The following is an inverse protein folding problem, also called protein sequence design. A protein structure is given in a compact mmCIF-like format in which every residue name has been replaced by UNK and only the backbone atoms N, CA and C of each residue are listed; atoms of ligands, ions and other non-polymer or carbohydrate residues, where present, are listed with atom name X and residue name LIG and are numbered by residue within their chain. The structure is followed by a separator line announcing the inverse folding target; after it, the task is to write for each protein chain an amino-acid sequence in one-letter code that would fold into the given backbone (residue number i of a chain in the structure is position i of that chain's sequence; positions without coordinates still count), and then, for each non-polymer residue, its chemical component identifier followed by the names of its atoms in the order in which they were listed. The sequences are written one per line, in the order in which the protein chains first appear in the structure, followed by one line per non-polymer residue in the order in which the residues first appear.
data_IF_195439881982
#
_entry.id   IF_195439881982
#
_cell.length_a   1.000
_cell.length_b   1.000
_cell.length_c   1.000
_cell.angle_alpha   90.00
_cell.angle_beta   90.00
_cell.angle_gamma   90.00
#
_symmetry.space_group_name_H-M   'P 1'
#
loop_
_entity.id
_entity.type
_entity.pdbx_description
1 polymer ?
#
# COMPACT_ATOMS: atom_id res chain seq x y z
N UNK A 1 -12.02 10.42 7.54
CA UNK A 1 -12.10 11.09 6.43
C UNK A 1 -11.36 9.72 5.61
N UNK A 2 -11.59 8.64 4.34
CA UNK A 2 -11.11 7.82 4.15
C UNK A 2 -9.95 8.54 3.46
N UNK A 3 -8.66 7.31 3.36
CA UNK A 3 -7.38 7.50 3.10
C UNK A 3 -7.11 6.91 1.79
N UNK A 4 -6.54 6.92 0.90
CA UNK A 4 -6.08 6.39 -0.64
C UNK A 4 -4.33 6.05 -0.70
N UNK A 5 -4.30 5.18 -0.87
CA UNK A 5 -2.48 5.32 -1.59
C UNK A 5 -2.33 4.25 -2.75
N UNK A 6 -1.31 4.54 -3.63
CA UNK A 6 -1.08 3.29 -4.28
C UNK A 6 0.05 2.25 -3.50
N UNK A 7 -0.39 1.34 -4.37
CA UNK A 7 1.12 0.02 -4.58
C UNK A 7 0.95 -0.11 -5.63
N UNK A 8 2.35 -0.59 -6.23
CA UNK A 8 3.11 -0.51 -7.56
C UNK A 8 3.87 -1.99 -7.68
N UNK A 9 4.01 -2.74 -8.65
CA UNK A 9 4.83 -3.96 -8.75
C UNK A 9 6.02 -3.04 -9.38
N UNK A 10 7.07 -3.28 -8.34
CA UNK A 10 8.26 -3.06 -8.37
C UNK A 10 9.20 -3.47 -10.06
N UNK A 11 8.34 -4.59 -10.32
CA UNK A 11 9.23 -5.41 -12.05
C UNK A 11 8.34 -5.06 -13.16
N UNK A 12 7.21 -4.30 -12.73
CA UNK A 12 6.55 -3.45 -14.02
C UNK A 12 5.62 -2.65 -13.70
N UNK A 13 5.47 -1.78 -14.63
CA UNK A 13 4.72 -0.88 -14.63
C UNK A 13 3.39 -0.68 -15.26
N UNK A 14 2.82 -2.06 -15.81
CA UNK A 14 1.78 -2.58 -16.00
C UNK A 14 1.10 -3.38 -15.23
N UNK A 15 1.38 -3.90 -14.79
CA UNK A 15 0.85 -5.25 -14.14
C UNK A 15 0.84 -4.89 -12.64
N UNK A 16 -0.02 -5.70 -11.88
CA UNK A 16 -0.35 -5.61 -10.67
C UNK A 16 -0.03 -4.68 -9.68
N UNK A 17 -1.05 -3.40 -10.24
CA UNK A 17 -1.29 -1.92 -9.60
C UNK A 17 -2.48 -2.42 -8.96
N UNK A 18 -2.47 -1.19 -7.77
CA UNK A 18 -3.78 -1.07 -6.92
C UNK A 18 -3.66 0.46 -6.25
N UNK A 19 -5.31 0.54 -6.67
CA UNK A 19 -5.57 1.40 -5.19
C UNK A 19 -5.90 1.03 -4.18
N UNK A 20 -5.27 1.45 -3.00
CA UNK A 20 -5.06 1.00 -1.87
C UNK A 20 -6.44 2.35 -1.00
N UNK A 21 -7.61 1.92 -0.54
CA UNK A 21 -8.73 2.14 0.42
C UNK A 21 -8.46 2.09 1.81
N UNK A 22 -8.33 3.16 3.02
CA UNK A 22 -7.79 2.64 4.01
C UNK A 22 -9.29 3.64 4.95
N UNK A 23 -9.74 3.34 5.45
CA UNK A 23 -10.82 3.76 6.03
C UNK A 23 -10.81 5.34 7.38
N UNK A 24 -8.97 5.33 7.44
CA UNK A 24 -8.68 6.14 7.74
C UNK A 24 -6.91 6.49 7.32
N UNK A 25 -5.91 7.80 7.85
CA UNK A 25 -4.99 7.69 7.49
C UNK A 25 -4.57 6.69 8.70
N UNK A 26 -5.01 6.62 10.26
CA UNK A 26 -4.16 6.14 11.18
C UNK A 26 -4.15 4.33 10.62
N UNK A 27 -5.35 4.09 10.17
CA UNK A 27 -5.60 2.46 9.44
C UNK A 27 -4.63 2.35 8.79
N UNK A 28 -4.18 3.64 7.89
CA UNK A 28 -2.94 3.15 6.83
C UNK A 28 -1.89 2.74 7.60
N UNK A 29 -2.00 3.97 8.54
CA UNK A 29 -0.29 3.50 9.51
C UNK A 29 0.27 2.10 9.75
N UNK A 30 -1.00 2.09 11.01
CA UNK A 30 -1.28 0.71 11.31
C UNK A 30 -1.20 -0.73 10.68
N UNK A 31 -1.60 -0.84 9.24
CA UNK A 31 -1.70 -1.48 8.45
C UNK A 31 -0.46 -1.81 7.58
N UNK A 32 0.01 -0.74 7.62
CA UNK A 32 1.69 -0.33 7.21
C UNK A 32 2.71 -1.40 7.92
N UNK A 33 2.62 -0.50 10.00
CA UNK A 33 3.00 -1.60 10.66
C UNK A 33 3.21 -2.87 11.03
N UNK A 34 1.97 -3.47 10.77
CA UNK A 34 1.57 -4.72 10.83
C UNK A 34 2.32 -5.32 9.50
N UNK A 35 2.29 -4.86 8.48
CA UNK A 35 2.78 -5.37 6.98
C UNK A 35 4.66 -5.72 7.34
N UNK A 36 5.07 -4.43 7.91
CA UNK A 36 7.03 -4.33 7.79
C UNK A 36 7.19 -4.70 9.02
N UNK A 37 6.51 -5.20 10.11
CA UNK A 37 6.75 -5.64 11.70
C UNK A 37 6.33 -7.30 11.38
N UNK A 38 5.43 -7.93 10.64
CA UNK A 38 5.26 -9.14 10.48
C UNK A 38 6.82 -10.02 10.26
N UNK A 39 6.07 -11.51 11.46
CA UNK A 39 7.23 -12.43 11.05
C UNK A 39 7.07 -13.50 9.82
N UNK A 40 6.04 -13.19 8.68
CA UNK A 40 6.00 -13.58 7.53
C UNK A 40 6.96 -12.65 6.32
N UNK A 41 8.44 -13.39 6.44
CA UNK A 41 9.25 -12.67 5.49
C UNK A 41 8.96 -12.29 4.54
N UNK A 42 8.57 -12.83 3.35
CA UNK A 42 7.92 -12.64 2.19
C UNK A 42 6.97 -11.26 1.96
N UNK A 43 6.23 -10.83 3.40
CA UNK A 43 5.54 -9.50 2.95
C UNK A 43 6.18 -8.72 4.13
N UNK A 44 7.21 -8.67 4.99
CA UNK A 44 7.50 -7.35 4.85
C UNK A 44 9.28 -7.05 4.77
N UNK A 45 9.66 -7.90 3.45
CA UNK A 45 10.51 -7.66 3.06
C UNK A 45 10.33 -7.30 1.78
N UNK A 46 8.88 -7.61 0.66
CA UNK A 46 8.92 -7.35 -0.69
C UNK A 46 7.72 -6.27 -0.54
N UNK A 47 7.57 -5.47 0.29
CA UNK A 47 6.23 -4.81 0.27
C UNK A 47 7.07 -3.16 1.43
N UNK A 48 7.36 -1.82 0.02
CA UNK A 48 7.94 -1.21 1.07
C UNK A 48 6.54 0.37 1.15
N UNK A 49 6.89 1.24 1.80
CA UNK A 49 6.26 2.18 1.94
C UNK A 49 7.42 3.28 1.51
N UNK A 50 7.26 3.98 0.55
CA UNK A 50 8.38 5.17 -0.60
C UNK A 50 7.59 6.40 0.31
N UNK A 51 6.43 6.70 0.40
CA UNK A 51 5.49 7.72 1.54
C UNK A 51 4.13 7.71 1.63
N UNK A 52 3.66 8.44 2.34
CA UNK A 52 2.68 8.25 2.56
C UNK A 52 1.31 7.20 1.75
N UNK A 53 1.22 8.06 0.47
CA UNK A 53 0.31 7.54 -0.24
C UNK A 53 0.67 6.73 -1.64
N UNK A 54 2.34 6.37 -1.33
CA UNK A 54 2.74 5.49 -2.66
C UNK A 54 3.51 4.46 -1.71
N UNK A 55 2.91 2.97 -2.01
CA UNK A 55 3.44 2.11 -1.72
C UNK A 55 4.37 1.43 -2.98
N UNK A 56 5.49 0.24 -2.76
CA UNK A 56 6.19 -0.64 -3.86
C UNK A 56 5.75 -1.97 -3.29
N UNK A 57 5.65 -3.46 -4.08
CA UNK A 57 5.61 -4.45 -3.31
C UNK A 57 6.60 -5.73 -4.98
N UNK A 58 7.25 -6.36 -4.60
CA UNK A 58 8.11 -7.51 -5.37
C UNK A 58 6.78 -8.67 -5.74
N UNK A 59 6.02 -8.84 -6.32
CA UNK A 59 5.14 -9.70 -6.89
C UNK A 59 5.58 -10.90 -6.38
N UNK A 60 6.76 -11.48 -7.07
CA UNK A 60 7.04 -12.73 -7.26
C UNK A 60 7.83 -13.12 -6.36
N UNK A 61 7.39 -12.35 -4.53
CA UNK A 61 7.75 -12.90 -3.36
C UNK A 61 6.20 -12.77 -2.86
N UNK A 62 5.87 -11.10 -3.04
CA UNK A 62 4.16 -11.20 -1.89
C UNK A 62 3.12 -10.26 -3.06
N UNK A 63 2.05 -10.68 -2.88
CA UNK A 63 1.10 -9.31 -3.45
C UNK A 63 0.45 -8.56 -2.29
N UNK A 64 0.74 -7.65 -2.50
CA UNK A 64 0.02 -6.78 -1.14
C UNK A 64 -1.62 -7.42 -1.15
N UNK A 65 -2.50 -7.46 -1.94
CA UNK A 65 -3.76 -7.29 -1.58
C UNK A 65 -3.42 -9.08 -0.63
N UNK A 66 -2.61 -9.72 -1.10
CA UNK A 66 -3.19 -10.95 -0.02
C UNK A 66 -2.76 -10.78 1.34
N UNK A 67 -2.22 -9.32 1.86
CA UNK A 67 -1.82 -9.18 3.34
C UNK A 67 -3.10 -9.35 4.06
N UNK A 68 -4.18 -9.08 3.52
CA UNK A 68 -5.73 -9.38 3.81
C UNK A 68 -6.17 -10.62 4.31
N UNK A 69 -5.29 -11.19 3.97
CA UNK A 69 -6.43 -12.67 3.68
C UNK A 69 -4.95 -13.74 4.42
N UNK A 70 -4.11 -12.96 4.28
CA UNK A 70 -2.75 -14.29 4.87
C UNK A 70 -2.59 -14.11 6.33
N UNK A 71 -2.72 -15.18 6.79
CA UNK A 71 -2.85 -15.35 8.58
C UNK A 71 -1.30 -15.15 8.79
N UNK A 72 -1.42 -14.06 10.20
CA UNK A 72 0.04 -13.45 10.43
C UNK A 72 0.26 -12.19 9.89
N UNK A 73 -0.60 -11.67 8.88
CA UNK A 73 0.22 -10.30 8.13
C UNK A 73 -0.70 -9.19 9.07
N UNK A 74 -1.84 -9.17 7.99
CA UNK A 74 -2.62 -7.99 8.45
C UNK A 74 -4.06 -8.27 8.19
N UNK A 75 -4.24 -9.55 8.53
CA UNK A 75 -6.14 -10.16 8.76
C UNK A 75 -7.13 -9.43 9.27
N UNK A 76 -6.37 -8.75 10.61
CA UNK A 76 -7.19 -8.26 11.33
C UNK A 76 -7.74 -6.68 10.62
N UNK A 77 -7.49 -6.13 9.52
CA UNK A 77 -7.57 -4.67 8.82
C UNK A 77 -8.69 -5.23 7.52
N UNK A 78 -9.10 -6.36 7.93
CA UNK A 78 -10.54 -6.91 6.96
C UNK A 78 -11.65 -5.95 7.14
N UNK A 79 -12.16 -5.23 6.23
CA UNK A 79 -12.88 -4.29 6.64
C UNK A 79 -12.87 -3.03 6.93
N UNK A 80 -11.41 -2.63 6.72
CA UNK A 80 -11.06 -1.03 7.28
C UNK A 80 -10.21 -0.99 6.19
N UNK A 81 -9.90 -1.96 4.85
CA UNK A 81 -8.60 -1.71 4.10
C UNK A 81 -9.32 -2.33 3.02
N UNK A 82 -8.89 -2.12 1.27
CA UNK A 82 -9.48 -2.90 0.67
C UNK A 82 -8.56 -2.38 -0.39
N UNK A 83 -8.53 -3.48 -1.52
CA UNK A 83 -7.46 -2.77 -3.10
C UNK A 83 -8.11 -3.22 -3.99
N UNK A 84 -8.20 -2.37 -4.80
CA UNK A 84 -9.06 -2.13 -5.89
C UNK A 84 -7.55 -2.59 -7.08
N UNK A 85 -7.72 -3.41 -8.08
CA UNK A 85 -6.93 -4.05 -9.44
C UNK A 85 -6.98 -2.93 -10.51
N UNK A 86 -6.06 -1.97 -10.36
CA UNK A 86 -5.91 -1.26 -11.91
C UNK A 86 -5.48 -2.04 -12.57
N UNK A 87 -6.80 -1.98 -14.00
CA UNK A 87 -6.28 -2.62 -15.35
C UNK A 87 -5.25 -2.19 -15.87
N UNK A 88 -4.62 -3.21 -16.59
CA UNK A 88 -3.40 -3.62 -17.09
C UNK A 88 -3.65 -2.50 -19.00
N UNK A 89 -2.75 -1.60 -19.22
CA UNK A 89 -2.37 -0.82 -20.32
C UNK A 89 -2.89 -0.49 -21.23
N UNK A 90 -4.57 -0.54 -20.81
CA UNK A 90 -5.82 0.12 -21.26
C UNK A 90 -5.89 1.39 -21.74
N UNK A 91 -5.01 2.36 -21.72
CA UNK A 91 -4.46 3.74 -21.94
C UNK A 91 -5.60 5.00 -21.13
N UNK A 92 -6.45 4.57 -20.39
CA UNK A 92 -7.54 5.36 -19.89
C UNK A 92 -7.82 5.44 -18.34
N UNK A 93 -7.63 4.53 -17.58
CA UNK A 93 -7.00 4.76 -15.95
C UNK A 93 -6.43 5.81 -15.69
N UNK A 94 -6.98 6.77 -14.98
CA UNK A 94 -6.39 7.93 -14.16
C UNK A 94 -7.09 7.57 -13.06
N UNK A 95 -6.35 6.72 -11.84
CA UNK A 95 -6.85 6.86 -10.71
C UNK A 95 -6.06 7.82 -10.20
N UNK A 96 -7.04 8.96 -9.96
CA UNK A 96 -7.11 10.04 -9.21
C UNK A 96 -7.31 9.93 -7.83
N UNK A 97 -6.33 10.28 -6.58
CA UNK A 97 -6.15 10.00 -5.31
C UNK A 97 -6.46 11.72 -5.18
N UNK A 98 -7.15 11.92 -4.37
CA UNK A 98 -6.68 13.20 -3.54
C UNK A 98 -5.36 13.53 -3.15
N UNK A 99 -5.19 15.19 -3.28
CA UNK A 99 -3.96 15.16 -3.05
C UNK A 99 -4.10 15.07 -1.40
N UNK A 100 -2.70 15.32 -0.56
CA UNK A 100 -2.79 15.28 1.10
C UNK A 100 -2.64 16.57 1.25
N UNK A 101 -4.04 17.72 1.06
CA UNK A 101 -4.19 19.03 1.08
C UNK A 101 -3.49 19.76 2.85
N UNK A 102 -2.56 19.05 3.29
CA UNK A 102 -1.89 19.77 4.51
C UNK A 102 -1.05 18.92 4.91
N UNK A 103 -0.37 18.00 4.23
CA UNK A 103 1.00 17.24 4.92
C UNK A 103 2.72 18.25 4.65
N UNK A 104 3.24 18.31 5.63
CA UNK A 104 4.54 18.58 5.86
C UNK A 104 5.29 17.00 6.28
N UNK A 105 5.93 16.17 5.45
CA UNK A 105 7.02 15.39 5.42
C UNK A 105 8.24 16.17 6.85
N UNK A 106 7.98 15.47 8.03
CA UNK A 106 8.54 15.83 8.98
C UNK A 106 10.08 14.95 8.41
N UNK A 107 10.73 15.28 7.51
CA UNK A 107 12.02 14.69 7.25
C UNK A 107 13.06 15.46 8.50
N UNK A 108 13.14 14.91 9.83
CA UNK A 108 13.87 14.91 10.80
C UNK A 108 15.10 15.12 9.95
N UNK A 109 15.24 16.35 9.93
CA UNK A 109 16.97 16.80 9.79
C UNK A 109 18.16 16.21 11.30
N UNK A 110 18.69 15.13 10.44
CA UNK A 110 19.72 14.70 11.59
C UNK A 110 21.30 14.83 10.87
N UNK A 111 22.02 16.11 10.73
CA UNK A 111 23.72 16.35 10.67
C UNK A 111 24.68 16.45 10.00
#
# INVERSE_FOLDING_TARGET
MVFYAYVKNITSNSTYRYVIVFASRAVADEWWRAVSTTSVVKFSESIRRVNAQFYTHDVGQANAADTLTTTGVATQFLGKVFFTLQYDLGGRLLSIIPPLDNFVDHVSGNS
#
